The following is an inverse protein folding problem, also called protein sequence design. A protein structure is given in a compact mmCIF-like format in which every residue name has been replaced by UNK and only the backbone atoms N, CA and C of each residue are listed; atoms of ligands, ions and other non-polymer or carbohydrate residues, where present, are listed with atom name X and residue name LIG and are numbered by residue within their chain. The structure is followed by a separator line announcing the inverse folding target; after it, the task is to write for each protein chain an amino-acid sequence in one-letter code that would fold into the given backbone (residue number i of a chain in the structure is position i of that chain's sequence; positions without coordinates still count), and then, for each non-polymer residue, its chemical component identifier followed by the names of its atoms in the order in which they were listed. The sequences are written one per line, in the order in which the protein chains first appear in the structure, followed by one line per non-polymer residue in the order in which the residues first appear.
data_IF_869289537054
#
_entry.id   IF_869289537054
#
_cell.length_a   1.000
_cell.length_b   1.000
_cell.length_c   1.000
_cell.angle_alpha   90.00
_cell.angle_beta   90.00
_cell.angle_gamma   90.00
#
_symmetry.space_group_name_H-M   'P 1'
#
loop_
_entity.id
_entity.type
_entity.pdbx_description
1 polymer ?
#
# COMPACT_ATOMS: atom_id res chain seq x y z
N UNK A 1 -3.17 1.48 52.67
CA UNK A 1 -3.05 2.80 51.26
C UNK A 1 -1.63 2.33 49.94
N UNK A 2 -0.57 1.43 50.25
CA UNK A 2 0.54 0.62 49.67
C UNK A 2 -0.47 -0.16 48.51
N UNK A 3 -0.88 -1.32 48.36
CA UNK A 3 -1.81 -2.11 47.86
C UNK A 3 -2.59 -1.80 47.10
N UNK A 4 -3.17 -0.38 47.35
CA UNK A 4 -4.65 -0.32 46.47
C UNK A 4 -3.71 0.86 45.04
N UNK A 5 -2.57 1.09 45.29
CA UNK A 5 -1.73 1.54 44.28
C UNK A 5 -1.12 0.50 43.50
N UNK A 6 -1.06 -0.52 43.81
CA UNK A 6 -0.17 -1.47 42.61
C UNK A 6 -1.26 -2.47 41.97
N UNK A 7 -2.63 -2.36 42.39
CA UNK A 7 -3.52 -2.72 41.86
C UNK A 7 -3.72 -1.96 40.05
N UNK A 8 -3.68 -0.62 40.46
CA UNK A 8 -3.98 0.18 39.36
C UNK A 8 -3.16 0.44 38.38
N UNK A 9 -1.74 0.42 38.40
CA UNK A 9 -0.28 -0.19 37.82
C UNK A 9 -0.75 -1.49 36.76
N UNK A 10 -1.05 -2.45 37.50
CA UNK A 10 -1.34 -3.63 36.72
C UNK A 10 -2.61 -3.83 36.07
N UNK A 11 -3.58 -2.97 35.77
CA UNK A 11 -4.53 -3.09 35.15
C UNK A 11 -4.18 -1.82 33.77
N UNK A 12 -2.90 -1.07 33.50
CA UNK A 12 -3.26 -0.56 32.54
C UNK A 12 -2.47 -1.45 31.45
N UNK A 13 -1.85 -2.42 31.84
CA UNK A 13 -1.31 -3.16 31.08
C UNK A 13 -2.05 -4.07 30.01
N UNK A 14 -3.10 -4.55 29.92
CA UNK A 14 -3.73 -5.12 29.49
C UNK A 14 -5.06 -4.76 28.28
N UNK A 15 -5.05 -3.35 27.97
CA UNK A 15 -6.13 -3.02 27.20
C UNK A 15 -4.89 -1.83 26.18
N UNK A 16 -3.98 -2.92 25.34
CA UNK A 16 -4.21 -2.65 24.28
C UNK A 16 -4.62 -3.23 23.21
N UNK A 17 -5.82 -2.47 22.11
CA UNK A 17 -6.42 -3.45 21.23
C UNK A 17 -5.22 -3.66 20.27
N UNK A 18 -5.07 -4.72 19.82
CA UNK A 18 -3.92 -5.63 19.03
C UNK A 18 -4.94 -5.02 18.28
N UNK A 19 -5.25 -3.78 17.35
CA UNK A 19 -5.66 -4.02 16.26
C UNK A 19 -5.48 -4.89 15.33
N UNK A 20 -5.62 -6.24 14.74
CA UNK A 20 -5.58 -7.03 14.04
C UNK A 20 -5.19 -6.89 12.64
N UNK A 21 -4.38 -5.49 12.42
CA UNK A 21 -4.28 -4.94 11.22
C UNK A 21 -3.14 -6.25 10.35
N UNK A 22 -3.46 -6.31 8.59
CA UNK A 22 -2.96 -6.80 8.30
C UNK A 22 -1.77 -6.57 8.08
N UNK A 23 -1.13 -7.48 8.43
CA UNK A 23 0.71 -7.43 8.82
C UNK A 23 0.91 -6.83 7.35
N UNK A 24 1.61 -5.86 7.17
CA UNK A 24 2.19 -5.26 5.67
C UNK A 24 3.60 -5.00 6.52
N UNK A 25 4.31 -5.18 5.43
CA UNK A 25 6.05 -4.87 5.16
C UNK A 25 6.47 -4.01 4.82
N UNK A 26 6.90 -2.80 4.73
CA UNK A 26 7.34 -1.50 4.00
C UNK A 26 8.15 -2.27 2.87
N UNK A 27 7.94 -1.66 1.44
CA UNK A 27 8.99 -1.15 0.60
C UNK A 27 9.53 -0.02 0.22
N UNK A 28 11.01 -0.57 -0.05
CA UNK A 28 11.01 1.16 -0.81
C UNK A 28 10.80 0.69 -2.51
N UNK A 29 10.16 1.60 -3.18
CA UNK A 29 9.57 1.51 -4.33
C UNK A 29 11.18 1.89 -5.31
N UNK A 30 11.35 1.47 -5.77
CA UNK A 30 12.80 1.72 -7.39
C UNK A 30 12.11 0.99 -8.34
N UNK A 31 11.46 2.48 -8.94
CA UNK A 31 11.68 3.04 -10.34
C UNK A 31 12.65 3.60 -11.04
N UNK A 32 12.35 2.90 -12.36
CA UNK A 32 13.64 2.95 -13.22
C UNK A 32 13.17 3.77 -14.30
N UNK A 33 11.79 4.02 -14.64
CA UNK A 33 11.26 4.78 -15.62
C UNK A 33 10.87 6.22 -14.93
N UNK A 34 11.27 7.17 -15.93
CA UNK A 34 10.70 8.40 -16.04
C UNK A 34 9.76 8.81 -17.45
N UNK A 35 8.63 9.67 -16.97
CA UNK A 35 7.87 10.41 -17.74
C UNK A 35 8.39 10.75 -19.05
N UNK A 36 8.05 9.97 -20.28
CA UNK A 36 7.98 11.01 -21.41
C UNK A 36 7.06 12.04 -22.16
N UNK A 37 5.70 11.58 -20.86
CA UNK A 37 4.80 12.55 -21.30
C UNK A 37 4.82 14.01 -20.60
N UNK A 38 3.87 14.97 -20.83
CA UNK A 38 4.27 16.23 -20.78
C UNK A 38 3.47 16.43 -19.28
N UNK A 39 3.28 17.37 -18.45
CA UNK A 39 3.31 17.33 -16.88
C UNK A 39 1.39 17.70 -16.78
N UNK A 40 0.97 16.82 -16.28
CA UNK A 40 -0.70 16.52 -16.43
C UNK A 40 -1.01 18.03 -15.40
N UNK A 41 -2.11 18.11 -16.45
CA UNK A 41 -2.75 19.23 -16.09
C UNK A 41 -4.14 19.25 -15.04
N UNK A 42 -3.75 19.11 -14.03
CA UNK A 42 -4.80 18.79 -12.95
C UNK A 42 -5.53 20.27 -12.91
N UNK A 43 -6.91 19.71 -12.00
CA UNK A 43 -7.65 20.72 -11.71
C UNK A 43 -7.40 21.21 -10.59
N UNK A 44 -7.99 22.38 -9.87
CA UNK A 44 -7.53 22.69 -8.62
C UNK A 44 -7.79 22.09 -7.32
N UNK A 45 -9.10 21.80 -7.57
CA UNK A 45 -9.85 20.78 -6.65
C UNK A 45 -8.65 19.78 -6.16
N UNK A 46 -8.63 18.48 -7.53
CA UNK A 46 -7.55 17.81 -7.88
C UNK A 46 -6.07 17.96 -7.11
N UNK A 47 -5.40 19.04 -6.96
CA UNK A 47 -4.39 19.91 -6.63
C UNK A 47 -4.24 19.89 -4.93
N UNK A 48 -5.38 20.46 -4.57
CA UNK A 48 -5.61 20.77 -3.15
C UNK A 48 -6.02 19.01 -2.29
N UNK A 49 -6.58 18.11 -2.80
CA UNK A 49 -6.92 16.91 -2.61
C UNK A 49 -5.08 16.21 -2.22
N UNK A 50 -4.60 16.06 -3.58
CA UNK A 50 -3.16 15.92 -3.75
C UNK A 50 -2.47 16.34 -2.23
N UNK A 51 -2.73 17.46 -2.18
CA UNK A 51 -1.31 18.05 -1.32
C UNK A 51 -2.21 17.62 0.00
N UNK A 52 -2.97 17.66 0.49
CA UNK A 52 -4.03 17.19 2.00
C UNK A 52 -3.52 15.83 2.11
N UNK A 53 -3.02 14.64 1.09
CA UNK A 53 -3.03 13.44 1.20
C UNK A 53 -1.59 12.90 1.27
N UNK A 54 -0.96 13.94 1.22
CA UNK A 54 0.72 13.90 1.26
C UNK A 54 1.64 12.65 0.14
N UNK A 55 1.02 11.56 0.67
CA UNK A 55 1.31 10.22 -0.08
C UNK A 55 0.37 9.13 -0.59
N UNK A 56 0.51 8.53 -1.10
CA UNK A 56 -0.14 7.32 -1.66
C UNK A 56 0.53 5.97 -1.19
N UNK A 57 -0.29 5.06 -0.82
CA UNK A 57 -0.10 4.01 -0.74
C UNK A 57 -0.45 2.63 -1.80
N UNK A 58 0.82 2.77 -2.02
CA UNK A 58 0.81 0.97 -3.34
C UNK A 58 0.66 -0.30 -2.63
N UNK A 59 -0.55 -1.31 -2.34
CA UNK A 59 -0.41 -2.38 -1.82
C UNK A 59 0.28 -3.45 -2.83
N UNK A 60 1.06 -4.02 -2.48
CA UNK A 60 1.47 -5.02 -3.35
C UNK A 60 1.49 -6.85 -2.38
N UNK A 61 1.26 -7.83 -2.75
CA UNK A 61 1.14 -9.28 -2.13
C UNK A 61 1.57 -10.59 -2.44
N UNK A 62 2.14 -11.52 -1.46
CA UNK A 62 2.84 -12.29 -2.04
C UNK A 62 1.64 -13.59 -2.87
N UNK A 63 2.29 -14.34 -3.89
CA UNK A 63 3.42 -14.56 -4.81
C UNK A 63 3.64 -13.44 -5.45
N UNK A 64 5.20 -12.77 -5.77
CA UNK A 64 5.68 -12.01 -6.52
C UNK A 64 4.73 -12.49 -8.16
N UNK A 65 5.31 -11.91 -9.30
CA UNK A 65 4.84 -11.60 -10.00
C UNK A 65 5.66 -10.82 -10.95
N UNK A 66 6.69 -11.57 -11.40
CA UNK A 66 7.10 -10.99 -12.78
C UNK A 66 7.22 -11.30 -13.83
N UNK A 67 7.71 -10.34 -15.15
CA UNK A 67 8.32 -9.26 -14.71
C UNK A 67 7.40 -7.87 -13.83
N UNK A 68 6.51 -7.98 -13.70
CA UNK A 68 5.18 -7.13 -13.14
C UNK A 68 5.64 -6.33 -11.12
N UNK A 69 5.84 -7.39 -10.60
CA UNK A 69 6.19 -7.42 -9.37
C UNK A 69 7.65 -8.00 -9.20
N UNK A 70 8.55 -7.29 -8.49
CA UNK A 70 9.45 -8.08 -8.26
C UNK A 70 9.76 -7.89 -6.80
N UNK A 71 9.76 -8.58 -6.00
CA UNK A 71 10.42 -8.11 -4.34
C UNK A 71 11.83 -9.03 -4.43
N UNK A 72 12.87 -9.30 -4.88
CA UNK A 72 13.76 -10.09 -5.01
C UNK A 72 15.12 -9.63 -3.49
N UNK A 73 14.74 -8.53 -3.07
CA UNK A 73 15.01 -7.81 -1.63
C UNK A 73 14.34 -7.91 -0.71
N UNK A 74 14.77 -7.82 0.42
CA UNK A 74 13.54 -7.34 1.45
C UNK A 74 13.12 -6.48 1.78
N UNK A 75 13.58 -5.76 1.22
CA UNK A 75 13.44 -3.47 1.03
C UNK A 75 12.89 -2.98 -0.40
N UNK A 76 12.79 -3.68 -0.90
CA UNK A 76 12.76 -3.25 -2.94
C UNK A 76 11.51 -3.55 -3.28
N UNK A 77 11.00 -2.64 -3.83
CA UNK A 77 9.66 -2.89 -4.84
C UNK A 77 10.18 -2.91 -6.22
N UNK A 78 10.41 -3.68 -7.12
CA UNK A 78 10.96 -4.09 -8.72
C UNK A 78 9.48 -4.08 -9.67
N UNK A 79 10.12 -3.98 -10.80
CA UNK A 79 8.95 -4.21 -11.82
C UNK A 79 8.59 -3.21 -12.66
N UNK A 80 7.52 -3.68 -13.85
CA UNK A 80 6.83 -2.96 -14.57
C UNK A 80 5.96 -2.36 -13.51
N UNK A 81 5.33 -2.29 -12.35
CA UNK A 81 4.33 -1.89 -11.56
C UNK A 81 5.61 -0.86 -10.71
N UNK A 82 6.04 -1.42 -10.60
CA UNK A 82 7.24 0.02 -9.86
C UNK A 82 7.41 1.21 -10.71
N UNK A 83 7.68 0.83 -11.52
CA UNK A 83 7.75 1.79 -13.20
C UNK A 83 6.90 2.64 -13.19
N UNK A 84 5.52 2.18 -13.41
CA UNK A 84 4.31 2.95 -13.69
C UNK A 84 3.99 3.60 -12.04
N UNK A 85 4.27 3.13 -10.78
CA UNK A 85 3.81 4.04 -9.31
C UNK A 85 5.09 5.18 -9.86
N UNK A 86 6.01 4.63 -9.88
CA UNK A 86 7.35 5.82 -10.37
C UNK A 86 6.47 7.04 -11.11
N UNK A 87 6.12 6.58 -12.34
CA UNK A 87 5.66 7.70 -13.21
C UNK A 87 4.62 8.22 -12.61
N UNK A 88 3.79 7.97 -11.88
CA UNK A 88 2.55 8.51 -11.47
C UNK A 88 2.76 9.12 -10.23
N UNK A 89 3.99 8.76 -9.36
CA UNK A 89 3.91 9.84 -8.21
C UNK A 89 4.93 11.37 -9.06
N UNK A 90 5.62 10.93 -9.93
CA UNK A 90 6.18 12.13 -10.60
C UNK A 90 5.09 12.74 -11.37
N UNK A 91 4.54 12.30 -12.13
CA UNK A 91 3.09 13.10 -12.87
C UNK A 91 2.55 13.89 -11.46
N UNK A 92 2.11 13.27 -10.62
CA UNK A 92 0.85 14.01 -9.72
C UNK A 92 1.60 14.69 -8.88
N UNK A 93 3.36 14.40 -8.69
CA UNK A 93 3.95 15.43 -7.53
C UNK A 93 3.71 14.69 -6.10
N UNK A 94 3.40 13.73 -5.93
CA UNK A 94 3.27 12.72 -4.79
C UNK A 94 4.35 11.78 -4.30
N UNK A 95 4.72 11.51 -3.10
CA UNK A 95 5.41 10.00 -2.80
C UNK A 95 4.50 9.14 -2.96
N UNK A 96 5.11 7.99 -3.34
CA UNK A 96 4.43 6.28 -2.93
C UNK A 96 5.29 5.84 -2.16
N UNK A 97 4.22 5.25 -0.79
CA UNK A 97 4.63 4.34 -0.04
C UNK A 97 4.16 2.79 -0.48
N UNK A 98 4.80 1.93 -0.69
CA UNK A 98 4.60 0.44 -0.38
C UNK A 98 4.62 -0.38 0.48
N UNK A 99 3.45 -1.30 0.36
CA UNK A 99 3.02 -2.15 1.74
C UNK A 99 3.17 -3.93 0.59
N UNK A 100 3.68 -4.18 1.05
CA UNK A 100 3.60 -5.61 0.92
C UNK A 100 2.42 -6.39 1.72
N UNK A 101 1.90 -7.40 1.46
CA UNK A 101 0.90 -8.32 2.17
C UNK A 101 1.20 -9.76 1.83
N UNK A 102 0.48 -10.44 2.91
CA UNK A 102 0.88 -12.04 3.05
C UNK A 102 0.57 -12.58 1.76
N UNK A 103 -0.90 -12.14 1.26
CA UNK A 103 -1.61 -12.77 0.36
C UNK A 103 -2.64 -11.57 -0.48
N UNK A 104 -3.00 -11.72 -1.49
CA UNK A 104 -3.41 -11.04 -2.39
C UNK A 104 -5.29 -10.39 -1.75
N UNK A 105 -5.73 -11.33 -0.42
CA UNK A 105 -6.94 -11.37 0.13
C UNK A 105 -7.25 -9.87 1.13
N UNK A 106 -5.67 -9.92 1.82
CA UNK A 106 -5.17 -9.13 2.71
C UNK A 106 -5.38 -7.57 2.16
N UNK A 107 -4.38 -7.85 0.83
CA UNK A 107 -3.91 -6.39 0.27
C UNK A 107 -5.66 -5.71 -0.69
N UNK A 108 -6.47 -6.61 -0.73
CA UNK A 108 -7.81 -5.94 -1.04
C UNK A 108 -9.07 -5.66 0.12
N UNK A 109 -8.40 -6.43 1.27
CA UNK A 109 -9.02 -6.18 2.25
C UNK A 109 -8.83 -4.42 2.93
N UNK A 110 -7.31 -4.45 2.53
CA UNK A 110 -6.83 -3.31 3.01
C UNK A 110 -7.46 -2.30 1.90
N UNK A 111 -7.16 -2.78 0.48
CA UNK A 111 -7.87 -1.05 -0.09
C UNK A 111 -9.01 -1.32 0.08
N UNK A 112 -10.27 -2.32 0.55
CA UNK A 112 -11.49 -1.67 0.73
C UNK A 112 -11.84 -0.87 1.90
N UNK A 113 -10.79 -1.23 3.09
CA UNK A 113 -10.65 -0.06 4.08
C UNK A 113 -10.02 1.34 4.09
N UNK A 114 -9.67 1.38 2.87
CA UNK A 114 -8.57 2.67 2.86
C UNK A 114 -7.57 2.60 3.24
N UNK A 115 -6.66 1.28 3.51
CA UNK A 115 -5.15 1.29 4.41
C UNK A 115 -4.39 1.81 3.32
N UNK A 116 -4.95 1.40 1.92
CA UNK A 116 -4.11 1.40 0.73
C UNK A 116 -4.87 2.08 -0.63
N UNK A 117 -3.80 3.02 -1.22
CA UNK A 117 -4.73 3.61 -2.35
C UNK A 117 -4.36 3.01 -3.66
N UNK A 118 -4.04 2.10 -3.70
CA UNK A 118 -4.04 1.41 -5.30
C UNK A 118 -3.62 0.04 -4.80
N UNK A 119 -3.33 -0.61 -5.44
CA UNK A 119 -3.00 -1.59 -5.92
C UNK A 119 -1.85 -2.36 -7.02
N UNK A 120 -0.96 -2.60 -6.94
CA UNK A 120 -0.21 -2.86 -8.08
C UNK A 120 0.13 -3.62 -8.92
N UNK A 121 -0.99 -5.01 -8.64
CA UNK A 121 -1.58 -5.83 -9.91
C UNK A 121 -2.87 -6.20 -9.71
N UNK A 122 -3.93 -6.07 -9.90
CA UNK A 122 -5.23 -6.78 -10.30
C UNK A 122 -5.25 -7.92 -11.16
N UNK A 123 -4.89 -8.96 -10.29
CA UNK A 123 -5.72 -10.22 -11.38
C UNK A 123 -6.86 -10.67 -11.47
N UNK A 124 -7.22 -10.16 -12.42
CA UNK A 124 -8.98 -10.55 -13.16
C UNK A 124 -8.56 -12.00 -12.45
N UNK A 125 -9.57 -12.92 -12.10
CA UNK A 125 -9.55 -14.59 -12.30
C UNK A 125 -11.02 -14.20 -12.78
N UNK A 126 -10.78 -14.54 -13.92
CA UNK A 126 -12.26 -14.98 -14.86
C UNK A 126 -12.58 -16.06 -13.93
N UNK A 127 -13.24 -16.35 -13.13
CA UNK A 127 -13.96 -17.83 -12.77
C UNK A 127 -14.96 -18.05 -14.11
N UNK A 128 -14.06 -19.40 -14.15
CA UNK A 128 -14.60 -19.90 -15.68
C UNK A 128 -16.25 -20.48 -15.08
N UNK A 129 -17.13 -19.73 -16.10
CA UNK A 129 -18.38 -19.94 -16.55
C UNK A 129 -18.84 -19.74 -17.66
N UNK A 130 -18.42 -19.82 -18.87
CA UNK A 130 -19.08 -19.31 -20.28
C UNK A 130 -20.28 -20.46 -19.79
N UNK A 131 -21.90 -20.20 -20.19
CA UNK A 131 -23.01 -21.47 -20.07
C UNK A 131 -22.95 -21.43 -21.58
N UNK A 132 -22.80 -22.62 -21.93
CA UNK A 132 -23.29 -22.90 -23.46
C UNK A 132 -24.91 -22.39 -24.04
#
# INVERSE_FOLDING_TARGET
MKRLLACMLLAIGLASPTALLASSEPRQLLARSVSAAAPLQLSSEDRDWLQRRQYLVLGSSRPDYPPFEINASQQDYEGISADYAGIIAEQLGISVEVRRFDSRHEAIAALREGSIDLLGKLQCLRSGRRPA
#
